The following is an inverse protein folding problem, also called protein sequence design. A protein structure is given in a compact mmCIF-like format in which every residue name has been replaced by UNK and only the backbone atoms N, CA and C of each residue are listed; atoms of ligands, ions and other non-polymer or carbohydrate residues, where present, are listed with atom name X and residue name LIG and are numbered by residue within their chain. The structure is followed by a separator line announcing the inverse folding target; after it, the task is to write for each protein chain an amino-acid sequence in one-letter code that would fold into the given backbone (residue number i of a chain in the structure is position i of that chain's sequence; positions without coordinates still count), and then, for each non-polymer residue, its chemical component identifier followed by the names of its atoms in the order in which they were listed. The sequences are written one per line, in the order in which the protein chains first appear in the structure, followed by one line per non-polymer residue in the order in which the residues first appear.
data_IF_870858732473
#
_entry.id   IF_870858732473
#
_cell.length_a   1.000
_cell.length_b   1.000
_cell.length_c   1.000
_cell.angle_alpha   90.00
_cell.angle_beta   90.00
_cell.angle_gamma   90.00
#
_symmetry.space_group_name_H-M   'P 1'
#
loop_
_entity.id
_entity.type
_entity.pdbx_description
1 polymer ?
#
# COMPACT_ATOMS: atom_id res chain seq x y z
N UNK A 1 -59.29 53.44 17.43
CA UNK A 1 -58.04 53.24 16.73
C UNK A 1 -57.20 52.14 16.92
N UNK A 2 -57.06 51.13 16.53
CA UNK A 2 -56.15 50.04 17.06
C UNK A 2 -55.18 49.83 15.96
N UNK A 3 -54.06 50.08 16.27
CA UNK A 3 -52.60 50.09 15.67
C UNK A 3 -52.18 48.90 15.40
N UNK A 4 -52.43 47.54 14.46
CA UNK A 4 -51.64 46.70 14.78
C UNK A 4 -50.31 46.22 13.88
N UNK A 5 -49.49 46.13 14.51
CA UNK A 5 -47.81 46.28 14.57
C UNK A 5 -47.98 44.99 13.89
N UNK A 6 -47.93 44.07 12.82
CA UNK A 6 -47.34 43.06 12.18
C UNK A 6 -46.08 42.92 12.17
N UNK A 7 -45.55 41.94 13.07
CA UNK A 7 -44.43 41.74 13.49
C UNK A 7 -43.55 40.93 12.45
N UNK A 8 -43.17 41.32 11.40
CA UNK A 8 -42.42 40.40 10.61
C UNK A 8 -41.01 39.43 11.08
N UNK A 9 -41.28 38.06 11.46
CA UNK A 9 -40.80 37.14 11.59
C UNK A 9 -39.92 36.49 10.41
N UNK A 10 -38.50 37.09 10.27
CA UNK A 10 -37.63 36.29 9.25
C UNK A 10 -37.22 35.12 10.01
N UNK A 11 -37.22 34.25 8.82
CA UNK A 11 -36.40 32.47 9.22
C UNK A 11 -35.04 32.86 8.78
N UNK A 12 -34.60 32.48 10.13
CA UNK A 12 -32.73 32.62 10.01
C UNK A 12 -32.61 31.00 9.24
N UNK A 13 -32.40 31.46 8.33
CA UNK A 13 -31.36 30.69 7.21
C UNK A 13 -30.83 29.78 8.01
N UNK A 14 -30.69 28.43 8.59
CA UNK A 14 -28.88 27.90 9.14
C UNK A 14 -28.45 27.35 8.05
N UNK A 15 -27.42 27.88 7.60
CA UNK A 15 -26.42 26.97 6.87
C UNK A 15 -25.76 26.31 7.75
N UNK A 16 -25.95 24.80 7.86
CA UNK A 16 -24.89 23.81 8.00
C UNK A 16 -23.98 23.51 6.54
N UNK A 17 -22.80 24.26 7.19
CA UNK A 17 -21.71 24.00 6.33
C UNK A 17 -21.54 22.99 7.13
N UNK A 18 -21.32 22.29 5.62
CA UNK A 18 -20.71 20.76 6.10
C UNK A 18 -19.24 20.72 5.57
N UNK A 19 -18.22 21.40 6.58
CA UNK A 19 -16.93 21.44 6.64
C UNK A 19 -16.53 19.76 6.35
N UNK A 20 -16.46 19.69 5.22
CA UNK A 20 -15.60 18.22 5.23
C UNK A 20 -14.17 18.42 5.13
N UNK A 21 -13.32 19.15 5.78
CA UNK A 21 -12.14 18.98 6.01
C UNK A 21 -11.58 18.03 6.48
N UNK A 22 -11.17 17.16 5.65
CA UNK A 22 -10.43 15.85 5.61
C UNK A 22 -8.84 16.23 6.15
N UNK A 23 -8.39 16.75 6.63
CA UNK A 23 -6.74 16.90 7.30
C UNK A 23 -6.60 15.70 6.64
N UNK A 24 -5.46 16.66 5.36
CA UNK A 24 -4.42 15.10 5.41
C UNK A 24 -3.67 14.92 6.08
N UNK A 25 -3.72 14.00 7.27
CA UNK A 25 -2.70 13.35 8.05
C UNK A 25 -1.44 12.86 7.07
N UNK A 26 -0.22 12.82 7.86
CA UNK A 26 1.07 11.52 7.07
C UNK A 26 -0.22 10.59 6.00
N UNK A 27 0.25 10.22 5.44
CA UNK A 27 -0.76 9.14 4.26
C UNK A 27 -0.06 7.45 5.40
N UNK A 28 -1.25 7.09 5.59
CA UNK A 28 -0.53 6.11 6.37
C UNK A 28 0.24 4.98 5.15
N UNK A 29 1.46 4.72 6.24
CA UNK A 29 2.42 3.42 5.60
C UNK A 29 1.48 2.57 4.77
N UNK A 30 1.71 2.70 3.33
CA UNK A 30 0.88 1.54 2.71
C UNK A 30 -0.22 0.39 3.04
N UNK A 31 -0.93 0.39 2.42
CA UNK A 31 -2.45 -0.91 2.53
C UNK A 31 -2.39 -1.79 2.11
N UNK A 32 -2.17 -3.14 3.12
CA UNK A 32 -2.14 -4.03 2.39
C UNK A 32 -3.06 -4.90 1.83
N UNK A 33 -4.13 -4.56 1.96
CA UNK A 33 -5.24 -4.43 0.76
C UNK A 33 -5.02 -4.60 -0.64
N UNK A 34 -4.93 -3.46 -0.88
CA UNK A 34 -4.45 -2.73 -2.04
C UNK A 34 -3.05 -3.66 -3.00
N UNK A 35 -1.72 -3.40 -1.67
CA UNK A 35 -0.82 -4.67 -1.81
C UNK A 35 -1.04 -5.86 -2.43
N UNK A 36 -2.14 -6.40 -1.89
CA UNK A 36 -2.56 -7.81 -2.17
C UNK A 36 -2.39 -7.77 -3.62
N UNK A 37 -3.22 -6.91 -4.45
CA UNK A 37 -3.70 -6.88 -5.52
C UNK A 37 -2.62 -6.82 -6.50
N UNK A 38 -1.67 -5.90 -6.38
CA UNK A 38 -0.79 -5.67 -7.28
C UNK A 38 0.27 -6.77 -6.75
N UNK A 39 0.56 -6.91 -5.73
CA UNK A 39 1.55 -8.33 -5.76
C UNK A 39 1.18 -9.21 -6.59
N UNK A 40 -0.03 -10.02 -6.34
CA UNK A 40 -0.80 -10.97 -7.23
C UNK A 40 -0.27 -10.67 -8.48
N UNK A 41 -0.74 -9.53 -9.63
CA UNK A 41 -0.67 -9.37 -10.39
C UNK A 41 1.13 -9.29 -11.03
N UNK A 42 1.92 -8.45 -10.34
CA UNK A 42 3.40 -8.23 -10.45
C UNK A 42 4.33 -8.70 -9.71
N UNK A 43 4.05 -9.51 -8.56
CA UNK A 43 5.16 -10.30 -7.63
C UNK A 43 4.70 -11.95 -7.73
N UNK A 44 3.86 -12.25 -7.52
CA UNK A 44 3.22 -13.44 -7.55
C UNK A 44 3.78 -14.90 -8.74
N UNK A 45 3.86 -14.30 -9.88
CA UNK A 45 4.44 -14.82 -10.96
C UNK A 45 5.88 -15.44 -10.62
N UNK A 46 6.75 -14.47 -10.21
CA UNK A 46 8.10 -15.44 -9.56
C UNK A 46 8.32 -15.21 -8.13
N UNK A 47 7.61 -14.65 -7.30
CA UNK A 47 7.22 -15.02 -5.67
C UNK A 47 6.59 -15.50 -5.46
N UNK A 48 5.64 -16.41 -5.87
CA UNK A 48 4.62 -17.58 -5.73
C UNK A 48 3.26 -16.95 -5.02
N UNK A 49 2.05 -17.60 -4.84
CA UNK A 49 1.30 -16.55 -4.29
C UNK A 49 1.06 -16.67 -3.31
N UNK A 50 1.63 -17.60 -2.59
CA UNK A 50 2.09 -17.91 -0.95
C UNK A 50 3.16 -17.06 -0.16
N UNK A 51 4.08 -16.41 -1.24
CA UNK A 51 5.76 -15.72 -1.37
C UNK A 51 6.33 -16.59 -1.08
N UNK A 52 6.71 -17.81 -1.63
CA UNK A 52 7.65 -19.14 -1.24
C UNK A 52 8.86 -18.96 -2.33
N UNK A 53 8.88 -17.76 -2.90
CA UNK A 53 9.79 -17.88 -4.28
C UNK A 53 9.07 -19.25 -5.19
N UNK A 54 8.31 -19.40 -5.59
CA UNK A 54 7.96 -20.66 -5.75
C UNK A 54 6.82 -20.24 -7.04
N UNK A 55 6.81 -19.31 -7.57
CA UNK A 55 5.88 -18.99 -8.46
C UNK A 55 6.70 -19.45 -9.97
N UNK A 56 5.85 -19.66 -10.71
CA UNK A 56 5.53 -20.13 -12.17
C UNK A 56 6.71 -20.14 -12.84
N UNK A 57 6.97 -18.83 -12.83
CA UNK A 57 8.19 -18.28 -13.58
C UNK A 57 9.40 -18.73 -12.71
N UNK A 58 9.63 -19.04 -11.53
CA UNK A 58 10.92 -19.04 -10.57
C UNK A 58 11.87 -20.05 -11.18
N UNK A 59 11.25 -21.46 -11.54
CA UNK A 59 11.96 -22.70 -12.03
C UNK A 59 12.69 -22.03 -13.69
N UNK A 60 12.62 -21.07 -13.80
CA UNK A 60 13.68 -20.37 -14.68
C UNK A 60 14.60 -19.24 -14.76
N UNK A 61 14.32 -19.10 -13.21
CA UNK A 61 14.55 -17.81 -12.68
C UNK A 61 16.33 -18.34 -11.75
N UNK A 62 17.55 -17.75 -12.23
CA UNK A 62 18.90 -17.68 -10.89
C UNK A 62 19.47 -16.54 -10.94
N UNK A 63 19.89 -16.76 -10.02
CA UNK A 63 19.22 -16.99 -8.58
C UNK A 63 17.84 -16.84 -8.73
N UNK A 64 17.15 -17.84 -7.90
CA UNK A 64 15.55 -18.12 -7.51
C UNK A 64 15.49 -16.81 -6.22
N UNK A 65 13.93 -16.51 -6.59
CA UNK A 65 13.28 -15.13 -6.01
C UNK A 65 13.13 -15.48 -4.67
N UNK A 66 13.44 -14.72 -3.94
CA UNK A 66 13.50 -14.92 -2.57
C UNK A 66 12.05 -15.33 -1.80
N UNK A 67 12.36 -15.88 -1.14
CA UNK A 67 11.20 -16.86 0.04
C UNK A 67 11.09 -16.00 1.25
N UNK A 68 9.74 -15.07 0.74
CA UNK A 68 9.30 -14.24 2.16
C UNK A 68 8.74 -15.17 3.63
N UNK A 69 8.81 -16.64 3.27
CA UNK A 69 8.42 -17.11 4.15
C UNK A 69 9.31 -17.75 4.91
N UNK A 70 10.77 -17.48 4.71
CA UNK A 70 12.19 -17.68 5.82
C UNK A 70 12.62 -16.90 6.69
N UNK A 71 12.18 -17.17 7.82
CA UNK A 71 12.65 -16.46 8.82
C UNK A 71 14.21 -15.23 8.86
N UNK A 72 14.90 -16.27 8.04
CA UNK A 72 16.47 -15.21 7.73
C UNK A 72 16.12 -14.35 6.70
N UNK A 73 15.10 -14.22 5.26
CA UNK A 73 14.87 -12.78 5.01
C UNK A 73 14.41 -11.95 5.89
N UNK A 74 13.89 -12.14 7.02
CA UNK A 74 13.33 -10.54 7.72
C UNK A 74 14.43 -10.57 8.63
N UNK A 75 15.29 -11.31 9.06
CA UNK A 75 16.35 -10.76 10.09
C UNK A 75 17.24 -9.35 9.73
N UNK A 76 16.93 -8.46 10.27
CA UNK A 76 17.64 -6.91 10.20
C UNK A 76 16.94 -6.27 9.15
N UNK A 77 16.03 -6.38 8.36
CA UNK A 77 15.57 -6.02 6.95
C UNK A 77 14.32 -5.37 7.70
N UNK A 78 14.34 -3.79 7.17
CA UNK A 78 13.63 -2.82 7.23
C UNK A 78 12.62 -2.57 5.63
N UNK A 79 11.33 -1.91 6.41
CA UNK A 79 10.63 -1.54 5.23
C UNK A 79 11.10 -0.73 3.93
N UNK A 80 12.08 0.24 4.57
CA UNK A 80 12.83 0.64 3.39
C UNK A 80 13.59 0.21 2.72
N UNK A 81 14.35 -0.56 3.29
CA UNK A 81 15.10 -1.73 2.34
C UNK A 81 14.32 -2.50 1.46
N UNK A 82 13.01 -3.32 1.82
CA UNK A 82 12.43 -3.66 0.68
C UNK A 82 11.49 -2.81 -0.35
N UNK A 83 11.03 -1.10 0.07
CA UNK A 83 11.06 -0.21 -0.71
C UNK A 83 11.84 0.04 -1.77
N UNK A 84 13.27 0.29 -1.19
CA UNK A 84 14.21 0.28 -2.52
C UNK A 84 14.32 -0.93 -3.24
N UNK A 85 13.94 -2.09 -2.92
CA UNK A 85 14.52 -3.38 -4.12
C UNK A 85 13.13 -3.57 -5.02
N UNK A 86 12.17 -2.72 -4.49
CA UNK A 86 11.16 -2.83 -5.43
C UNK A 86 10.85 -1.53 -6.34
N UNK A 87 11.27 -0.23 -5.85
CA UNK A 87 11.89 0.66 -6.99
C UNK A 87 13.06 0.59 -7.75
N UNK A 88 13.82 0.19 -7.32
CA UNK A 88 15.53 0.04 -7.91
C UNK A 88 15.69 -1.67 -8.61
N UNK A 89 14.53 -2.46 -8.62
CA UNK A 89 15.36 -4.00 -8.58
C UNK A 89 16.39 -3.91 -7.88
N UNK A 90 16.97 -5.24 -8.39
CA UNK A 90 17.89 -6.03 -7.77
C UNK A 90 18.89 -6.29 -8.78
N UNK A 91 20.08 -5.48 -8.66
CA UNK A 91 21.16 -5.87 -9.89
C UNK A 91 22.01 -7.20 -9.77
N UNK A 92 21.99 -7.30 -11.22
CA UNK A 92 22.75 -9.17 -11.32
C UNK A 92 21.40 -10.15 -10.89
N UNK A 93 19.91 -9.54 -11.48
CA UNK A 93 19.08 -10.85 -10.89
C UNK A 93 17.91 -10.14 -11.88
N UNK A 94 17.12 -11.00 -11.89
CA UNK A 94 15.51 -10.96 -12.61
C UNK A 94 14.90 -9.76 -12.09
N UNK A 95 14.98 -9.71 -11.07
CA UNK A 95 14.62 -8.94 -9.77
C UNK A 95 14.18 -7.06 -10.77
N UNK A 96 13.22 -6.93 -11.24
CA UNK A 96 13.22 -6.09 -12.08
C UNK A 96 13.07 -4.80 -11.68
N UNK A 97 13.16 -3.70 -12.19
CA UNK A 97 12.71 -2.22 -10.91
C UNK A 97 11.39 -1.61 -11.31
N UNK A 98 10.39 -1.14 -10.64
CA UNK A 98 9.08 -1.20 -10.27
C UNK A 98 8.89 0.35 -10.60
N UNK A 99 10.02 1.36 -10.06
CA UNK A 99 9.49 2.91 -9.81
C UNK A 99 8.81 3.60 -11.24
N UNK A 100 8.86 3.04 -12.27
CA UNK A 100 8.10 3.35 -13.57
C UNK A 100 7.37 2.68 -13.81
N UNK A 101 6.91 1.94 -13.31
CA UNK A 101 5.22 0.46 -13.57
C UNK A 101 4.41 0.68 -12.27
N UNK A 102 5.01 1.06 -11.00
CA UNK A 102 4.00 1.81 -10.10
C UNK A 102 4.27 2.69 -9.32
N UNK A 103 3.26 3.31 -9.01
CA UNK A 103 3.49 4.83 -8.06
C UNK A 103 4.47 4.26 -6.73
N UNK A 104 4.89 5.48 -6.56
CA UNK A 104 5.38 5.19 -5.03
C UNK A 104 4.57 4.84 -3.78
N UNK A 105 2.81 4.93 -4.29
CA UNK A 105 2.20 4.41 -3.36
C UNK A 105 1.83 3.30 -3.36
N UNK A 106 1.35 2.78 -4.53
CA UNK A 106 1.37 0.97 -5.00
C UNK A 106 2.78 0.79 -4.34
N UNK A 107 3.77 0.90 -4.43
CA UNK A 107 5.50 0.43 -3.86
C UNK A 107 5.03 -0.06 -2.32
N UNK A 108 4.21 1.21 -1.70
CA UNK A 108 4.39 1.28 -0.11
C UNK A 108 3.58 0.40 0.09
N UNK A 109 2.00 0.24 -0.74
CA UNK A 109 0.98 -0.80 -0.47
C UNK A 109 1.53 -2.25 -0.52
N UNK A 110 2.38 -2.67 -1.44
CA UNK A 110 2.83 -3.73 -1.54
C UNK A 110 3.88 -3.74 -1.10
N UNK A 111 4.74 -3.11 -0.46
CA UNK A 111 5.55 -3.60 0.95
C UNK A 111 4.79 -3.81 2.11
N UNK A 112 3.58 -2.73 2.17
CA UNK A 112 2.87 -3.36 3.52
C UNK A 112 2.37 -4.94 3.29
N UNK A 113 2.00 -5.50 2.10
CA UNK A 113 1.43 -6.37 1.93
C UNK A 113 2.42 -7.81 2.00
N UNK A 114 3.49 -7.51 1.86
CA UNK A 114 4.69 -7.86 2.11
C UNK A 114 4.92 -8.98 3.37
N UNK A 115 4.41 -7.60 5.00
CA UNK A 115 4.59 -8.26 5.64
C UNK A 115 4.09 -9.28 6.59
N UNK A 116 2.73 -9.93 5.60
CA UNK A 116 1.57 -10.68 5.82
C UNK A 116 2.35 -12.55 5.38
N UNK A 117 3.73 -12.57 5.02
CA UNK A 117 4.33 -13.32 4.69
C UNK A 117 5.48 -13.62 5.70
N UNK A 118 5.83 -12.84 6.49
CA UNK A 118 6.79 -12.29 7.87
C UNK A 118 6.39 -13.86 8.90
N UNK A 119 6.93 -14.80 9.05
CA UNK A 119 6.66 -15.38 9.99
C UNK A 119 6.85 -14.84 11.58
N UNK A 120 5.80 -15.41 12.29
CA UNK A 120 5.72 -15.14 13.52
C UNK A 120 6.97 -15.33 14.71
N UNK A 121 7.88 -14.12 15.06
CA UNK A 121 8.63 -14.16 15.89
C UNK A 121 10.25 -14.25 15.12
N UNK A 122 9.96 -13.19 13.95
CA UNK A 122 11.15 -13.19 12.74
C UNK A 122 10.98 -11.43 12.52
#
# INVERSE_FOLDING_TARGET
MVSRRAALAAPLLLLLACGGGGAAGPAPAGEAGRGQVVYETRCAPCHGPGGGGDGPAAVAIEPRPRNFRDPGFWKGRTREQLRLVVEQGKPGTLMAPFAGALSAAEIDDVVAYLQSFRPAGS
#
